data_IF_539324178717
#
_entry.id   IF_539324178717
#
_cell.length_a   1.000
_cell.length_b   1.000
_cell.length_c   1.000
_cell.angle_alpha   90.00
_cell.angle_beta   90.00
_cell.angle_gamma   90.00
#
_symmetry.space_group_name_H-M   'P 1'
#
loop_
_entity.id
_entity.type
_entity.pdbx_description
1 polymer ?
#
# COMPACT_ATOMS: atom_id res chain seq x y z
N UNK A 1 20.57 -12.27 47.02
CA UNK A 1 21.81 -11.50 47.40
C UNK A 1 23.00 -11.99 46.31
N UNK A 2 23.54 -11.38 45.75
CA UNK A 2 24.83 -11.37 44.34
C UNK A 2 25.90 -12.14 45.17
N UNK A 3 26.84 -13.21 44.78
CA UNK A 3 28.09 -13.36 45.36
C UNK A 3 28.86 -12.19 44.99
N UNK A 4 29.85 -11.95 46.07
CA UNK A 4 30.84 -10.67 45.98
C UNK A 4 32.16 -11.55 45.11
N UNK A 5 32.69 -11.20 44.23
CA UNK A 5 33.64 -10.67 43.48
C UNK A 5 34.49 -11.10 44.07
N UNK A 6 35.68 -11.50 44.04
CA UNK A 6 36.79 -12.02 44.59
C UNK A 6 37.83 -12.40 43.93
N UNK A 7 37.95 -12.03 42.56
CA UNK A 7 39.03 -12.52 42.37
C UNK A 7 40.21 -10.78 41.49
N UNK A 8 41.17 -11.22 42.00
CA UNK A 8 41.99 -9.74 41.36
C UNK A 8 42.91 -9.92 40.25
N UNK A 9 43.22 -8.89 40.19
CA UNK A 9 43.39 -8.59 38.36
C UNK A 9 44.40 -9.63 37.61
N UNK A 10 45.49 -10.15 38.78
CA UNK A 10 46.46 -10.95 38.12
C UNK A 10 45.60 -11.83 37.79
N UNK A 11 44.60 -12.61 38.79
CA UNK A 11 44.07 -14.07 38.58
C UNK A 11 43.05 -13.88 36.97
N UNK A 12 42.51 -12.63 36.97
CA UNK A 12 41.83 -12.07 35.72
C UNK A 12 42.49 -11.96 34.45
N UNK A 13 43.74 -11.65 34.83
CA UNK A 13 45.16 -11.62 33.47
C UNK A 13 45.31 -13.35 33.00
N UNK A 14 45.42 -13.46 33.91
CA UNK A 14 45.71 -14.97 33.89
C UNK A 14 44.98 -16.15 33.35
N UNK A 15 43.45 -15.84 33.63
CA UNK A 15 42.57 -16.61 33.30
C UNK A 15 41.76 -15.90 31.82
N UNK A 16 41.84 -14.87 31.10
CA UNK A 16 41.93 -14.64 30.50
C UNK A 16 42.52 -15.04 28.90
N UNK A 17 43.70 -14.99 29.39
CA UNK A 17 44.80 -16.03 28.55
C UNK A 17 44.68 -17.26 27.77
N UNK A 18 43.56 -17.77 28.47
CA UNK A 18 43.38 -19.17 28.52
C UNK A 18 42.06 -19.68 28.11
N UNK A 19 40.72 -18.60 28.56
CA UNK A 19 39.54 -19.05 27.68
C UNK A 19 38.94 -18.15 27.61
N UNK A 20 37.99 -17.86 26.57
CA UNK A 20 37.25 -16.84 26.57
C UNK A 20 36.31 -16.56 27.88
N UNK A 21 35.53 -15.65 27.65
CA UNK A 21 34.59 -14.75 28.77
C UNK A 21 33.62 -15.71 28.92
N UNK A 22 32.55 -16.50 28.27
CA UNK A 22 31.65 -17.51 27.77
C UNK A 22 32.56 -18.33 28.66
N UNK A 23 33.55 -19.01 28.33
CA UNK A 23 33.85 -19.92 29.40
C UNK A 23 34.07 -19.88 30.82
N UNK A 24 34.96 -18.41 31.53
CA UNK A 24 34.79 -17.94 32.74
C UNK A 24 33.49 -18.01 33.25
N UNK A 25 32.23 -17.70 32.73
CA UNK A 25 30.85 -17.84 33.17
C UNK A 25 30.84 -19.11 34.19
N UNK A 26 30.95 -20.14 33.24
CA UNK A 26 31.19 -21.77 33.68
C UNK A 26 32.37 -21.94 34.62
N UNK A 27 33.16 -21.77 34.73
CA UNK A 27 34.56 -21.68 35.53
C UNK A 27 34.72 -20.98 37.18
N UNK A 28 34.21 -19.83 36.66
CA UNK A 28 33.83 -18.53 38.16
C UNK A 28 32.43 -19.00 38.71
N UNK A 29 31.53 -19.19 38.07
CA UNK A 29 30.24 -19.20 38.41
C UNK A 29 29.82 -17.68 38.62
N UNK A 30 30.20 -17.07 37.62
CA UNK A 30 30.19 -15.44 37.96
C UNK A 30 29.54 -15.20 36.54
N UNK A 31 28.05 -14.28 36.91
CA UNK A 31 27.27 -13.71 35.87
C UNK A 31 28.34 -13.06 34.49
N UNK A 32 28.01 -12.85 33.39
CA UNK A 32 28.71 -12.47 32.29
C UNK A 32 29.28 -11.12 32.08
N UNK A 33 28.15 -10.81 32.86
CA UNK A 33 27.64 -8.85 33.12
C UNK A 33 28.89 -8.27 34.05
N UNK A 34 29.05 -9.40 35.23
CA UNK A 34 29.81 -9.02 36.36
C UNK A 34 31.58 -9.54 36.14
N UNK A 35 32.18 -9.90 34.93
CA UNK A 35 33.17 -10.66 34.43
C UNK A 35 33.55 -9.08 33.76
N UNK A 36 32.54 -8.83 32.46
CA UNK A 36 32.61 -7.46 31.56
C UNK A 36 33.39 -6.85 32.43
N UNK A 37 32.17 -6.14 33.25
CA UNK A 37 32.56 -5.28 34.39
C UNK A 37 33.68 -5.18 35.20
N UNK A 38 34.45 -5.88 35.79
CA UNK A 38 35.72 -6.40 36.25
C UNK A 38 37.24 -6.31 35.10
N UNK A 39 36.60 -6.83 34.10
CA UNK A 39 37.57 -6.89 32.95
C UNK A 39 38.04 -5.97 32.71
N UNK A 40 37.20 -4.74 32.34
CA UNK A 40 36.83 -3.64 32.04
C UNK A 40 37.72 -2.51 32.78
N UNK A 41 37.09 -2.62 33.86
CA UNK A 41 37.85 -2.45 35.08
C UNK A 41 39.33 -2.14 35.57
N UNK A 42 39.70 -3.25 34.66
CA UNK A 42 41.35 -3.22 35.52
C UNK A 42 41.84 -3.30 33.77
N UNK A 43 41.48 -3.25 32.49
CA UNK A 43 42.13 -2.23 31.16
C UNK A 43 42.02 -3.86 30.68
N UNK A 44 41.80 -5.25 31.25
CA UNK A 44 42.08 -6.41 30.14
C UNK A 44 41.14 -6.43 29.27
N UNK A 45 39.81 -6.09 28.59
CA UNK A 45 39.45 -5.98 27.50
C UNK A 45 39.03 -4.70 27.41
N UNK A 46 40.04 -3.83 26.52
CA UNK A 46 40.05 -2.73 26.06
C UNK A 46 39.27 -2.59 24.38
N UNK A 47 38.67 -2.28 24.33
CA UNK A 47 37.53 -2.08 23.03
C UNK A 47 38.19 -0.85 21.98
N UNK A 48 39.22 -0.82 21.74
CA UNK A 48 39.80 0.86 21.18
C UNK A 48 38.36 0.82 20.42
N UNK A 49 38.18 2.20 20.72
CA UNK A 49 37.34 2.91 19.35
C UNK A 49 38.06 3.15 18.61
N UNK A 50 37.98 2.47 17.34
CA UNK A 50 38.21 2.87 16.08
C UNK A 50 37.40 3.89 15.16
N UNK A 51 38.15 5.16 15.25
CA UNK A 51 37.32 6.41 14.75
C UNK A 51 36.81 6.13 13.14
N UNK A 52 35.83 6.98 12.62
CA UNK A 52 35.91 6.88 11.47
C UNK A 52 36.72 8.06 10.82
N UNK A 53 37.45 7.26 9.46
CA UNK A 53 38.29 7.93 8.90
C UNK A 53 37.72 8.78 7.59
N UNK A 54 37.69 10.01 7.34
CA UNK A 54 36.64 10.98 6.24
C UNK A 54 36.61 10.18 4.87
N UNK A 55 37.31 9.52 4.60
CA UNK A 55 36.69 8.43 3.05
C UNK A 55 35.92 6.93 3.76
N UNK A 56 35.36 7.09 5.09
CA UNK A 56 34.55 5.81 5.31
C UNK A 56 33.46 6.57 5.79
N UNK A 57 33.25 8.22 5.79
CA UNK A 57 32.08 8.77 5.97
C UNK A 57 31.86 9.61 4.71
N UNK A 58 32.74 9.65 3.56
CA UNK A 58 32.00 10.28 2.27
C UNK A 58 31.09 8.73 1.59
N UNK A 59 32.28 7.48 1.65
CA UNK A 59 31.39 6.25 1.29
C UNK A 59 30.17 5.83 1.96
N UNK A 60 30.20 6.08 3.40
CA UNK A 60 28.72 5.91 3.68
C UNK A 60 27.56 6.74 3.34
N UNK A 61 28.27 8.30 2.61
CA UNK A 61 27.18 8.95 2.77
C UNK A 61 26.41 8.58 1.13
N UNK A 62 27.77 8.34 0.02
CA UNK A 62 27.28 8.15 -0.87
C UNK A 62 26.31 6.79 -1.17
N UNK A 63 26.47 5.96 -0.51
CA UNK A 63 26.08 4.49 -0.09
C UNK A 63 24.63 4.01 0.40
N UNK A 64 24.56 5.25 1.89
CA UNK A 64 23.38 4.94 2.00
C UNK A 64 22.49 5.44 1.60
N UNK A 65 21.43 4.40 1.40
CA UNK A 65 19.82 4.30 0.96
C UNK A 65 20.74 3.65 -0.89
N UNK A 66 21.39 3.89 -1.18
CA UNK A 66 21.66 3.18 -2.53
C UNK A 66 22.34 1.11 -2.27
N UNK A 67 22.99 1.23 -1.12
CA UNK A 67 22.96 -0.49 -0.83
C UNK A 67 22.48 -0.47 0.53
N UNK A 68 22.25 -1.54 0.74
CA UNK A 68 22.20 -2.35 2.45
C UNK A 68 22.87 -2.24 3.75
N UNK A 69 22.59 -1.81 4.38
CA UNK A 69 23.41 -1.55 5.73
C UNK A 69 24.31 -2.69 6.11
N UNK A 70 23.85 -3.76 5.49
CA UNK A 70 24.52 -4.75 5.73
C UNK A 70 25.85 -4.96 4.70
N UNK A 71 25.63 -4.74 3.44
CA UNK A 71 26.65 -4.56 2.40
C UNK A 71 27.66 -3.03 2.87
N UNK A 72 27.22 -2.13 3.48
CA UNK A 72 27.72 -0.99 4.01
C UNK A 72 28.97 -1.36 5.37
N UNK A 73 28.18 -2.68 6.18
CA UNK A 73 29.00 -2.68 7.20
C UNK A 73 29.81 -3.81 7.30
N UNK A 74 29.70 -4.65 6.20
CA UNK A 74 30.50 -5.52 5.26
C UNK A 74 31.83 -4.49 5.19
N UNK A 75 31.77 -3.83 4.01
CA UNK A 75 33.11 -2.82 3.65
C UNK A 75 33.84 -1.79 4.45
N UNK A 76 32.96 -1.58 5.77
CA UNK A 76 33.42 -0.55 6.59
C UNK A 76 34.33 -1.71 7.39
N UNK A 77 34.22 -2.70 7.34
CA UNK A 77 34.05 -3.63 8.32
C UNK A 77 33.64 -3.95 10.03
N UNK A 78 32.24 -2.99 10.56
CA UNK A 78 31.80 -2.56 11.57
C UNK A 78 30.26 -3.27 11.32
N UNK A 79 29.82 -3.21 12.70
CA UNK A 79 28.65 -3.67 12.69
C UNK A 79 27.55 -2.51 12.35
N UNK A 80 26.55 -3.47 11.64
CA UNK A 80 25.10 -2.72 11.39
C UNK A 80 25.01 -1.42 12.37
N UNK A 81 24.60 -2.07 13.20
CA UNK A 81 24.67 -0.83 14.58
C UNK A 81 25.24 0.45 14.66
N UNK A 82 26.50 0.30 14.43
CA UNK A 82 27.82 1.46 14.50
C UNK A 82 27.08 1.99 13.10
N UNK A 83 27.03 1.09 11.89
CA UNK A 83 26.71 2.34 10.79
C UNK A 83 25.82 3.07 10.79
N UNK A 84 24.07 2.51 11.27
CA UNK A 84 23.04 3.16 11.70
C UNK A 84 23.34 4.25 11.99
N UNK A 85 24.05 3.99 13.17
CA UNK A 85 24.29 4.84 14.85
C UNK A 85 25.48 6.66 13.95
N UNK A 86 26.07 5.97 13.27
CA UNK A 86 26.70 6.81 12.53
C UNK A 86 25.86 7.90 11.69
N UNK A 87 25.45 7.28 10.81
CA UNK A 87 24.44 7.67 9.81
C UNK A 87 23.27 9.01 10.38
N UNK A 88 22.74 8.32 11.61
CA UNK A 88 21.97 8.99 12.15
C UNK A 88 23.04 10.48 12.62
N UNK A 89 24.14 10.00 13.23
CA UNK A 89 24.67 11.71 13.91
C UNK A 89 25.32 12.72 12.78
N UNK A 90 25.18 11.80 11.22
CA UNK A 90 25.74 12.58 10.37
C UNK A 90 23.92 13.19 9.55
N UNK A 91 22.88 13.11 10.46
CA UNK A 91 21.73 13.68 9.90
C UNK A 91 21.83 12.85 8.14
N UNK A 92 22.02 11.66 8.15
CA UNK A 92 21.99 11.15 6.90
C UNK A 92 20.00 10.72 6.64
N UNK A 93 19.36 10.62 7.43
CA UNK A 93 18.24 10.43 7.66
C UNK A 93 17.82 8.91 7.49
N UNK A 94 16.33 8.62 7.10
CA UNK A 94 15.69 7.42 6.37
C UNK A 94 16.38 6.89 5.16
N UNK A 95 17.03 5.74 5.07
CA UNK A 95 17.42 5.37 3.98
C UNK A 95 16.31 5.12 2.83
N UNK A 96 15.21 4.97 3.05
CA UNK A 96 13.97 5.14 2.29
C UNK A 96 13.33 5.99 1.48
N UNK A 97 14.25 7.11 2.28
CA UNK A 97 13.74 8.67 1.67
C UNK A 97 14.97 8.92 -0.01
N UNK A 98 15.91 7.73 0.00
CA UNK A 98 16.81 7.90 -1.09
C UNK A 98 16.18 6.94 -2.47
N UNK A 99 14.87 6.48 -2.22
CA UNK A 99 13.97 6.11 -3.19
C UNK A 99 13.58 6.67 -4.30
N UNK A 100 13.93 6.41 -5.35
CA UNK A 100 13.21 7.46 -6.44
C UNK A 100 11.63 6.57 -6.69
N UNK A 101 10.94 6.63 -6.19
CA UNK A 101 9.56 6.14 -6.26
C UNK A 101 9.07 6.38 -4.22
N UNK A 102 7.47 5.58 -4.93
CA UNK A 102 6.82 6.00 -3.95
C UNK A 102 6.62 4.46 -3.23
N UNK A 103 6.84 3.88 -1.92
CA UNK A 103 5.98 2.78 -1.51
C UNK A 103 5.01 2.09 -1.89
N UNK A 104 4.78 0.97 -1.91
CA UNK A 104 3.02 0.41 -1.56
C UNK A 104 2.61 0.85 -0.51
N UNK A 105 3.27 1.21 0.82
CA UNK A 105 2.50 1.15 1.81
C UNK A 105 1.67 2.87 2.28
N UNK A 106 3.01 3.81 1.19
CA UNK A 106 3.42 5.53 1.28
C UNK A 106 1.58 5.72 0.47
N UNK A 107 1.79 5.04 -1.15
CA UNK A 107 0.55 5.04 -2.14
C UNK A 107 -0.43 4.50 -1.50
N UNK A 108 -0.70 3.31 -0.95
CA UNK A 108 -1.69 2.93 0.00
C UNK A 108 -2.63 3.87 0.62
N UNK A 109 -1.70 4.69 1.87
CA UNK A 109 -1.95 6.15 2.30
C UNK A 109 -2.54 7.18 1.68
N UNK A 110 -1.72 7.52 0.81
CA UNK A 110 -2.25 8.51 -0.35
C UNK A 110 -3.14 8.43 -1.24
N UNK A 111 -3.39 7.05 -1.48
CA UNK A 111 -4.86 7.21 -2.21
C UNK A 111 -5.91 6.43 -1.38
N UNK A 112 -5.80 5.93 -0.50
CA UNK A 112 -6.78 5.44 0.14
C UNK A 112 -7.71 3.75 0.24
N UNK A 113 -6.37 3.15 -0.76
CA UNK A 113 -6.61 1.98 -0.89
C UNK A 113 -5.93 1.14 -0.22
N UNK A 114 -6.59 -0.04 0.82
CA UNK A 114 -5.72 -1.23 1.82
C UNK A 114 -4.65 -1.46 0.78
N UNK A 115 -3.48 -2.34 1.63
CA UNK A 115 -2.17 -2.58 0.77
C UNK A 115 -2.64 -3.79 0.50
N UNK A 116 -3.25 -4.87 1.25
CA UNK A 116 -3.57 -6.37 0.46
C UNK A 116 -4.19 -6.58 -1.25
N UNK A 117 -4.84 -5.16 -1.12
CA UNK A 117 -5.98 -4.45 -2.51
C UNK A 117 -4.98 -4.48 -3.84
N UNK A 118 -4.34 -3.70 -3.33
CA UNK A 118 -3.06 -3.09 -4.40
C UNK A 118 -2.19 -4.23 -4.76
N UNK A 119 -1.76 -5.46 -3.23
CA UNK A 119 -0.99 -6.30 -4.02
C UNK A 119 -1.73 -7.31 -4.92
N UNK A 120 -2.69 -7.89 -3.97
CA UNK A 120 -4.04 -8.93 -5.18
C UNK A 120 -4.63 -8.30 -6.21
N UNK A 121 -4.58 -7.03 -6.60
CA UNK A 121 -5.55 -6.75 -7.96
C UNK A 121 -4.50 -6.12 -8.33
N UNK A 122 -4.46 -4.89 -8.21
CA UNK A 122 -3.46 -4.28 -8.99
C UNK A 122 -1.83 -5.27 -9.66
N UNK A 123 -0.84 -5.58 -8.74
CA UNK A 123 0.26 -6.26 -8.80
C UNK A 123 -0.31 -7.89 -9.68
N UNK A 124 -1.07 -8.56 -9.27
CA UNK A 124 -1.40 -10.13 -9.28
C UNK A 124 -2.33 -10.02 -10.58
N UNK A 125 -3.65 -9.28 -10.93
CA UNK A 125 -4.20 -9.51 -11.45
C UNK A 125 -4.25 -8.27 -12.96
N UNK A 126 -3.44 -7.27 -12.60
CA UNK A 126 -3.81 -5.75 -13.64
C UNK A 126 -2.35 -5.52 -13.56
N UNK A 127 -1.03 -6.60 -13.52
CA UNK A 127 0.23 -5.96 -13.89
C UNK A 127 1.34 -4.83 -13.37
N UNK A 128 0.69 -4.33 -12.01
CA UNK A 128 1.01 -3.53 -11.76
C UNK A 128 2.72 -3.84 -11.53
N UNK A 129 3.58 -2.47 -11.89
CA UNK A 129 4.63 -2.21 -12.15
C UNK A 129 5.53 -1.99 -10.78
N UNK A 130 5.42 -3.35 -10.34
CA UNK A 130 6.49 -3.02 -8.97
C UNK A 130 7.54 -3.42 -8.71
N UNK A 131 8.76 -2.99 -8.19
CA UNK A 131 9.96 -2.91 -7.81
C UNK A 131 10.30 -3.16 -7.22
N UNK A 132 11.70 -3.67 -6.25
CA UNK A 132 12.13 -4.91 -4.71
C UNK A 132 13.10 -4.10 -4.76
N UNK A 133 13.70 -3.63 -3.65
CA UNK A 133 15.07 -2.93 -3.05
C UNK A 133 15.06 -3.13 -2.01
N UNK A 134 16.53 -4.34 -1.72
CA UNK A 134 16.45 -4.31 0.20
C UNK A 134 17.19 -3.13 0.00
N UNK A 135 16.91 -2.73 1.47
CA UNK A 135 17.14 -1.93 2.15
C UNK A 135 17.48 -2.04 3.60
N UNK A 136 18.73 -2.16 4.36
CA UNK A 136 19.17 -2.44 5.77
C UNK A 136 18.99 -4.06 5.78
N UNK A 137 17.75 -4.85 6.57
CA UNK A 137 17.26 -5.87 6.28
C UNK A 137 15.83 -6.39 5.92
N UNK A 138 15.16 -5.54 4.84
CA UNK A 138 14.07 -5.47 4.47
C UNK A 138 13.66 -5.38 2.97
N UNK A 139 13.22 -6.36 2.30
CA UNK A 139 12.74 -5.78 1.06
C UNK A 139 11.59 -4.79 0.97
N UNK A 140 12.05 -3.84 0.15
CA UNK A 140 10.65 -2.75 0.08
C UNK A 140 10.29 -3.07 -1.45
N UNK A 141 9.00 -3.00 -1.34
CA UNK A 141 8.01 -3.16 -2.55
C UNK A 141 8.05 -1.43 -2.80
N UNK A 142 7.97 -0.66 -3.87
CA UNK A 142 8.31 0.11 -4.65
C UNK A 142 7.42 0.85 -5.70
N UNK A 143 7.20 1.63 -6.76
CA UNK A 143 6.77 2.00 -7.60
C UNK A 143 7.16 3.50 -7.82
N UNK A 144 8.06 3.88 -9.55
CA UNK A 144 8.58 4.83 -9.87
C UNK A 144 6.54 5.74 -9.97
N UNK A 145 7.20 7.33 -9.77
CA UNK A 145 5.96 7.96 -10.57
C UNK A 145 5.69 7.88 -11.69
N UNK A 146 6.86 7.62 -12.60
CA UNK A 146 6.60 7.48 -14.07
C UNK A 146 5.62 5.82 -14.31
N UNK A 147 6.17 4.92 -13.87
CA UNK A 147 5.71 3.80 -13.76
C UNK A 147 4.37 3.67 -13.42
N UNK A 148 3.78 4.34 -12.01
CA UNK A 148 2.33 4.68 -11.50
C UNK A 148 1.15 5.01 -12.75
N UNK A 149 1.94 6.54 -13.25
CA UNK A 149 1.05 7.08 -13.91
C UNK A 149 0.84 6.50 -15.14
N UNK A 150 1.55 6.03 -15.79
CA UNK A 150 1.80 5.15 -17.07
C UNK A 150 0.01 4.05 -17.06
N UNK A 151 0.59 3.16 -15.44
CA UNK A 151 -0.09 2.01 -15.54
C UNK A 151 -2.10 2.46 -14.74
N UNK A 152 -1.89 3.40 -14.20
CA UNK A 152 -2.89 4.41 -14.23
C UNK A 152 -3.53 5.08 -15.13
N UNK A 153 -2.74 5.16 -16.30
CA UNK A 153 -3.77 5.59 -17.28
C UNK A 153 -4.70 4.59 -18.37
N UNK A 154 -3.94 3.16 -18.21
CA UNK A 154 -4.43 1.97 -18.89
C UNK A 154 -5.80 1.41 -17.79
N UNK A 155 -5.43 1.72 -17.02
CA UNK A 155 -6.29 1.02 -15.42
C UNK A 155 -7.14 2.28 -15.18
N UNK A 156 -7.45 3.00 -15.68
CA UNK A 156 -8.48 4.72 -15.39
C UNK A 156 -9.89 4.72 -14.10
N UNK A 157 -10.29 3.27 -14.55
CA UNK A 157 -11.97 2.51 -13.87
C UNK A 157 -11.18 2.03 -12.32
N UNK A 158 -9.97 1.43 -11.96
CA UNK A 158 -9.11 0.93 -10.76
C UNK A 158 -8.94 1.67 -10.16
N UNK A 159 -9.03 3.24 -10.04
CA UNK A 159 -8.61 4.60 -9.30
C UNK A 159 -9.67 5.26 -8.90
N UNK A 160 -10.13 6.13 -8.10
CA UNK A 160 -10.95 7.02 -7.74
C UNK A 160 -10.11 7.91 -7.32
N UNK A 161 -10.38 8.85 -8.22
CA UNK A 161 -9.25 9.90 -7.67
C UNK A 161 -10.21 11.15 -7.08
N UNK A 162 -11.61 10.87 -6.73
CA UNK A 162 -12.61 11.59 -6.20
C UNK A 162 -12.28 12.10 -4.79
N UNK A 163 -10.92 11.49 -4.00
CA UNK A 163 -10.77 11.46 -2.76
C UNK A 163 -9.33 12.00 -2.36
N UNK A 164 -8.61 11.91 -3.76
CA UNK A 164 -7.12 12.08 -3.41
C UNK A 164 -6.71 13.04 -3.71
N UNK A 165 -5.68 13.86 -2.79
CA UNK A 165 -5.58 15.02 -2.87
C UNK A 165 -4.32 15.23 -4.46
N UNK A 166 -4.79 16.82 -5.11
CA UNK A 166 -4.34 17.20 -6.15
C UNK A 166 -2.66 17.11 -6.32
N UNK A 167 -1.89 16.42 -6.83
CA UNK A 167 -0.10 16.07 -6.64
C UNK A 167 0.21 15.64 -5.89
N UNK A 168 -0.42 14.98 -5.00
CA UNK A 168 0.45 14.37 -3.20
C UNK A 168 0.84 13.09 -3.80
N UNK A 169 1.03 12.69 -5.10
CA UNK A 169 2.35 12.13 -5.78
C UNK A 169 2.78 12.33 -6.56
N UNK A 170 2.64 13.49 -6.62
CA UNK A 170 3.65 14.64 -7.31
C UNK A 170 2.98 14.72 -8.60
N UNK A 171 3.70 15.60 -10.09
CA UNK A 171 2.95 15.89 -10.95
C UNK A 171 2.22 15.35 -11.79
N UNK A 172 0.97 15.35 -11.63
CA UNK A 172 -0.05 14.91 -12.02
C UNK A 172 0.06 15.25 -14.06
N UNK A 173 -0.19 13.79 -14.52
CA UNK A 173 -0.69 14.08 -16.16
C UNK A 173 -1.54 14.82 -16.29
N UNK A 174 -2.37 15.56 -17.66
CA UNK A 174 -3.30 16.27 -18.11
C UNK A 174 -4.48 15.47 -18.06
N UNK A 175 -4.63 14.38 -18.33
CA UNK A 175 -5.52 13.43 -18.38
C UNK A 175 -6.35 13.21 -16.86
N UNK A 176 -5.36 13.10 -15.93
CA UNK A 176 -5.88 13.05 -14.27
C UNK A 176 -7.11 13.98 -14.33
N UNK A 177 -6.49 15.49 -14.34
CA UNK A 177 -7.68 16.54 -13.99
C UNK A 177 -9.20 16.14 -14.80
N UNK A 178 -9.37 15.65 -16.06
CA UNK A 178 -10.64 15.11 -16.71
C UNK A 178 -11.09 14.15 -15.97
N UNK A 179 -10.19 12.83 -15.92
CA UNK A 179 -10.86 11.90 -14.96
C UNK A 179 -11.18 11.67 -13.01
N UNK A 180 -10.85 13.17 -12.99
CA UNK A 180 -11.03 13.48 -11.81
C UNK A 180 -12.47 14.07 -11.68
N UNK A 181 -12.79 15.26 -12.25
CA UNK A 181 -14.37 15.38 -12.65
C UNK A 181 -15.11 14.14 -13.07
N UNK A 182 -14.83 13.45 -13.60
CA UNK A 182 -15.62 12.27 -13.71
C UNK A 182 -15.80 11.40 -12.55
N UNK A 183 -14.72 11.38 -11.76
CA UNK A 183 -14.86 10.73 -10.58
C UNK A 183 -15.81 11.28 -9.42
N UNK A 184 -15.56 12.53 -9.15
CA UNK A 184 -16.50 13.86 -8.66
C UNK A 184 -17.72 13.54 -8.73
N UNK A 185 -18.15 13.34 -10.01
CA UNK A 185 -19.38 13.16 -10.75
C UNK A 185 -20.09 11.97 -10.09
N UNK A 186 -18.68 10.77 -10.44
CA UNK A 186 -19.55 9.41 -10.19
C UNK A 186 -20.22 9.69 -8.72
N UNK A 187 -19.15 9.98 -8.01
CA UNK A 187 -19.16 9.44 -6.50
C UNK A 187 -20.04 10.22 -5.99
N UNK A 188 -20.71 11.75 -6.19
CA UNK A 188 -21.98 11.84 -6.07
C UNK A 188 -23.37 11.64 -6.35
N UNK A 189 -23.26 10.61 -6.93
CA UNK A 189 -24.33 9.49 -7.49
C UNK A 189 -24.87 8.25 -6.98
N UNK A 190 -23.17 7.34 -7.02
CA UNK A 190 -23.28 6.23 -6.72
C UNK A 190 -23.11 5.48 -5.33
N UNK A 191 -21.91 6.01 -4.56
CA UNK A 191 -20.78 5.31 -3.45
C UNK A 191 -20.80 5.93 -2.29
N UNK A 192 -21.95 6.17 -1.49
CA UNK A 192 -21.90 6.00 -0.35
C UNK A 192 -22.22 4.71 -0.30
N UNK A 193 -21.10 3.58 1.11
CA UNK A 193 -21.62 2.57 1.64
C UNK A 193 -22.35 2.80 3.12
N UNK A 194 -22.90 3.97 2.91
CA UNK A 194 -24.54 4.55 3.76
C UNK A 194 -24.87 3.22 3.70
N UNK A 195 -25.22 2.51 4.77
CA UNK A 195 -26.36 1.57 5.56
C UNK A 195 -27.57 1.95 4.72
N UNK A 196 -28.29 1.33 4.69
CA UNK A 196 -30.03 0.80 3.96
C UNK A 196 -30.93 1.85 5.11
N UNK A 197 -31.13 3.03 5.14
CA UNK A 197 -32.61 3.16 6.27
C UNK A 197 -33.40 2.58 6.02
N UNK A 198 -34.58 2.43 7.54
CA UNK A 198 -35.65 2.08 7.10
C UNK A 198 -36.56 2.38 6.09
N UNK A 199 -36.68 3.58 6.43
CA UNK A 199 -37.03 4.08 5.23
C UNK A 199 -36.98 4.45 4.01
N UNK A 200 -35.59 3.73 3.10
CA UNK A 200 -34.79 3.88 2.22
C UNK A 200 -35.76 2.56 1.44
N UNK A 201 -36.06 1.76 2.74
CA UNK A 201 -36.07 -0.04 2.51
C UNK A 201 -37.94 0.09 2.13
N UNK A 202 -38.38 0.80 3.05
CA UNK A 202 -40.15 0.61 3.27
C UNK A 202 -40.43 1.22 1.40
N UNK A 203 -39.80 2.55 1.21
CA UNK A 203 -39.55 3.06 0.10
C UNK A 203 -39.02 2.22 -1.36
N UNK A 204 -38.27 1.62 -1.14
CA UNK A 204 -38.00 0.37 -1.82
C UNK A 204 -39.24 -0.76 -2.25
N UNK A 205 -39.44 -0.72 -0.73
CA UNK A 205 -40.98 -2.00 -0.80
C UNK A 205 -42.27 -1.28 -1.84
N UNK A 206 -42.64 -0.36 -1.29
CA UNK A 206 -43.31 0.77 -1.74
C UNK A 206 -43.62 0.34 -3.29
N UNK A 207 -42.19 0.99 -3.82
CA UNK A 207 -41.96 1.17 -5.16
C UNK A 207 -41.40 -0.03 -6.01
N UNK A 208 -41.61 -1.14 -5.56
CA UNK A 208 -41.73 -2.83 -6.37
C UNK A 208 -42.90 -3.48 -5.88
N UNK A 209 -43.74 -2.49 -5.05
CA UNK A 209 -45.05 -3.14 -5.03
C UNK A 209 -46.35 -2.32 -6.04
N UNK A 210 -45.94 -1.22 -6.62
CA UNK A 210 -46.25 -0.65 -8.00
C UNK A 210 -46.26 -1.09 -9.21
N UNK A 211 -45.11 -1.95 -9.15
CA UNK A 211 -45.02 -2.82 -10.05
C UNK A 211 -44.90 -2.19 -11.66
N UNK A 212 -44.15 -1.12 -11.50
CA UNK A 212 -44.48 0.19 -13.10
C UNK A 212 -42.79 0.25 -12.85
N UNK A 213 -42.22 0.15 -12.41
CA UNK A 213 -40.05 0.42 -12.30
C UNK A 213 -39.78 -0.43 -12.47
N UNK A 214 -38.93 -0.23 -13.77
CA UNK A 214 -37.72 -1.14 -13.64
C UNK A 214 -36.47 -0.98 -12.98
N UNK A 215 -35.58 -1.33 -12.86
CA UNK A 215 -34.51 -1.24 -12.06
C UNK A 215 -33.57 -0.19 -12.08
N UNK A 216 -33.73 0.66 -13.45
CA UNK A 216 -32.84 1.59 -13.41
C UNK A 216 -33.86 3.31 -12.90
N UNK A 217 -34.85 3.08 -12.81
CA UNK A 217 -35.86 3.87 -12.28
C UNK A 217 -36.05 4.04 -10.91
N UNK A 218 -35.74 2.86 -10.14
CA UNK A 218 -35.70 2.47 -8.77
C UNK A 218 -34.47 2.90 -8.02
N UNK A 219 -33.16 2.64 -9.03
CA UNK A 219 -32.28 3.17 -8.40
C UNK A 219 -32.32 4.28 -8.53
N UNK A 220 -32.67 5.19 -8.98
CA UNK A 220 -32.55 6.59 -9.61
C UNK A 220 -33.32 7.19 -8.30
N UNK A 221 -34.84 6.65 -8.29
CA UNK A 221 -35.44 7.44 -6.92
C UNK A 221 -35.04 6.89 -5.84
N UNK A 222 -34.32 6.15 -5.82
CA UNK A 222 -33.37 5.78 -4.18
C UNK A 222 -31.81 6.12 -4.30
N UNK A 223 -31.80 7.02 -4.99
CA UNK A 223 -29.88 7.32 -5.22
C UNK A 223 -28.94 6.48 -4.37
N UNK A 224 -29.46 5.17 -5.51
CA UNK A 224 -28.49 4.25 -5.65
C UNK A 224 -27.96 3.48 -6.97
N UNK A 225 -26.72 2.44 -6.96
CA UNK A 225 -26.91 1.95 -8.22
C UNK A 225 -27.97 0.63 -8.23
N UNK A 226 -27.97 0.52 -10.03
CA UNK A 226 -29.45 -0.20 -9.92
C UNK A 226 -28.08 -2.23 -9.47
N UNK A 227 -27.11 -2.02 -9.13
CA UNK A 227 -26.17 -4.05 -7.95
C UNK A 227 -26.83 -3.66 -7.02
N UNK A 228 -26.79 -2.43 -6.16
CA UNK A 228 -27.11 -2.21 -5.09
C UNK A 228 -28.62 -2.35 -4.64
N UNK A 229 -29.45 -1.54 -5.18
CA UNK A 229 -30.54 -2.28 -5.46
C UNK A 229 -31.22 -3.68 -5.56
N UNK A 230 -30.69 -4.59 -6.66
CA UNK A 230 -30.78 -5.83 -6.58
C UNK A 230 -30.28 -6.47 -5.53
N UNK A 231 -29.31 -6.31 -5.07
CA UNK A 231 -28.59 -6.80 -3.96
C UNK A 231 -29.43 -6.81 -2.74
N UNK A 232 -30.12 -5.69 -2.65
CA UNK A 232 -30.84 -5.47 -1.31
C UNK A 232 -32.35 -6.49 -1.59
N UNK A 233 -32.92 -6.30 -2.71
CA UNK A 233 -34.03 -7.28 -2.73
C UNK A 233 -33.94 -8.27 -2.30
N UNK A 234 -32.21 -9.39 -2.73
CA UNK A 234 -32.60 -10.71 -2.90
C UNK A 234 -31.72 -11.07 -1.06
N UNK A 235 -31.17 -9.58 -0.56
CA UNK A 235 -31.01 -10.21 1.07
C UNK A 235 -32.44 -10.27 1.88
N UNK A 236 -33.19 -8.98 1.73
CA UNK A 236 -34.33 -8.72 2.24
C UNK A 236 -35.75 -9.64 1.57
N UNK A 237 -35.30 -10.97 0.82
CA UNK A 237 -36.28 -12.08 -0.01
C UNK A 237 -37.29 -11.73 -0.41
N UNK A 238 -37.32 -10.21 -0.34
CA UNK A 238 -38.79 -9.43 -0.70
C UNK A 238 -39.59 -9.82 -2.03
N UNK A 239 -40.63 -10.37 -2.27
CA UNK A 239 -41.29 -11.53 -3.21
C UNK A 239 -41.68 -10.60 -4.12
N UNK A 240 -41.65 -9.23 -4.32
CA UNK A 240 -42.24 -8.20 -5.77
C UNK A 240 -40.54 -8.19 -6.10
N UNK A 241 -41.24 -7.72 -7.96
CA UNK A 241 -39.98 -7.79 -8.98
C UNK A 241 -39.88 -6.53 -9.48
N UNK A 242 -38.74 -5.72 -10.17
CA UNK A 242 -39.09 -4.88 -10.71
C UNK A 242 -39.66 -5.02 -11.98
N UNK A 243 -39.74 -4.31 -13.16
CA UNK A 243 -40.37 -5.08 -14.70
C UNK A 243 -39.07 -5.11 -15.10
N UNK A 244 -38.96 -6.08 -16.14
CA UNK A 244 -37.82 -6.45 -17.24
C UNK A 244 -37.69 -4.97 -18.10
N UNK A 245 -36.25 -5.00 -18.32
CA UNK A 245 -36.45 -3.66 -19.74
C UNK A 245 -37.06 -4.07 -20.78
N UNK A 246 -37.52 -3.78 -21.91
CA UNK A 246 -37.91 -4.39 -22.76
C UNK A 246 -37.28 -4.95 -23.44
N UNK A 247 -37.27 -6.37 -24.49
CA UNK A 247 -36.53 -7.35 -24.98
C UNK A 247 -36.67 -6.73 -26.44
N UNK A 248 -35.39 -7.09 -26.93
CA UNK A 248 -35.14 -6.32 -28.25
C UNK A 248 -33.98 -5.41 -28.70
N UNK A 249 -33.80 -4.51 -27.25
CA UNK A 249 -32.70 -3.48 -27.35
C UNK A 249 -31.44 -3.87 -28.09
N UNK A 250 -31.30 -4.04 -29.04
CA UNK A 250 -29.92 -4.43 -29.57
C UNK A 250 -28.81 -3.47 -29.19
N UNK A 251 -27.71 -3.52 -29.67
CA UNK A 251 -26.25 -2.49 -29.04
C UNK A 251 -26.43 -2.14 -30.84
N UNK A 252 -25.99 -1.22 -30.87
CA UNK A 252 -25.55 -0.54 -32.40
C UNK A 252 -24.23 -0.74 -32.64
N UNK A 253 -23.77 -0.73 -33.78
CA UNK A 253 -22.49 -0.49 -33.80
C UNK A 253 -21.83 0.74 -33.20
N UNK A 254 -22.74 1.87 -33.41
CA UNK A 254 -21.86 3.61 -32.62
C UNK A 254 -22.11 3.26 -31.41
N UNK A 255 -23.41 2.57 -30.66
CA UNK A 255 -23.48 2.44 -29.21
C UNK A 255 -22.09 1.84 -28.47
N UNK A 256 -21.81 0.48 -29.21
CA UNK A 256 -20.63 -0.03 -28.76
C UNK A 256 -19.01 0.58 -29.31
N UNK A 257 -19.00 1.75 -30.28
CA UNK A 257 -18.07 2.53 -29.99
C UNK A 257 -17.89 3.32 -29.03
N UNK A 258 -18.85 4.07 -28.73
CA UNK A 258 -19.27 5.50 -27.46
C UNK A 258 -19.19 4.34 -26.17
N UNK A 259 -19.07 3.28 -26.03
CA UNK A 259 -18.68 2.72 -24.88
C UNK A 259 -17.47 2.47 -24.49
N UNK A 260 -16.71 2.23 -25.50
CA UNK A 260 -15.31 1.98 -25.12
C UNK A 260 -14.89 3.01 -25.78
N UNK A 261 -14.98 4.06 -26.36
CA UNK A 261 -14.59 5.54 -26.25
C UNK A 261 -15.12 5.99 -24.78
N UNK A 262 -15.94 6.02 -24.25
CA UNK A 262 -16.66 6.52 -22.62
C UNK A 262 -15.77 5.65 -21.47
N UNK A 263 -15.49 4.34 -21.83
CA UNK A 263 -14.71 3.18 -20.86
C UNK A 263 -13.02 3.74 -20.95
N UNK A 264 -12.69 3.93 -21.73
CA UNK A 264 -11.22 4.40 -21.75
C UNK A 264 -11.06 6.10 -21.96
N UNK A 265 -12.11 6.72 -21.27
CA UNK A 265 -11.74 8.29 -20.90
C UNK A 265 -12.05 8.40 -19.46
N UNK A 266 -12.00 6.38 -18.50
CA UNK A 266 -12.48 6.23 -17.48
C UNK A 266 -13.95 6.80 -16.95
N UNK A 267 -15.07 6.72 -17.90
CA UNK A 267 -16.53 6.93 -17.37
C UNK A 267 -16.96 5.76 -16.42
N UNK A 268 -17.38 5.45 -15.52
CA UNK A 268 -18.35 4.16 -14.81
C UNK A 268 -19.15 4.05 -15.30
N UNK A 269 -19.43 2.57 -15.11
CA UNK A 269 -20.45 1.98 -15.84
C UNK A 269 -22.05 2.47 -15.74
N UNK A 270 -22.16 3.15 -14.32
CA UNK A 270 -23.34 4.31 -13.65
C UNK A 270 -23.50 5.73 -14.61
N UNK A 271 -22.42 6.22 -15.07
CA UNK A 271 -22.14 7.26 -15.78
C UNK A 271 -22.84 7.01 -17.65
N UNK A 272 -21.86 5.97 -18.18
CA UNK A 272 -22.11 5.25 -19.18
C UNK A 272 -23.02 5.01 -19.63
N UNK A 273 -24.11 4.09 -18.79
CA UNK A 273 -25.10 3.60 -18.85
C UNK A 273 -26.66 4.92 -19.08
N UNK A 274 -26.07 5.98 -18.19
CA UNK A 274 -26.99 7.29 -18.55
C UNK A 274 -27.01 7.73 -20.01
N UNK A 275 -25.83 7.51 -19.97
CA UNK A 275 -25.31 8.56 -21.51
C UNK A 275 -25.67 7.81 -22.60
N UNK A 276 -25.58 6.26 -22.84
CA UNK A 276 -25.84 5.45 -23.35
C UNK A 276 -27.51 5.29 -24.07
N UNK A 277 -28.10 5.16 -22.20
CA UNK A 277 -29.52 4.97 -22.44
C UNK A 277 -29.99 3.84 -22.61
N UNK A 278 -28.61 2.45 -22.13
CA UNK A 278 -28.73 1.30 -21.55
C UNK A 278 -28.77 1.11 -19.65
N UNK A 279 -29.27 -0.15 -19.39
CA UNK A 279 -28.68 -0.50 -18.37
C UNK A 279 -27.59 -0.80 -17.88
N UNK A 280 -27.19 -0.64 -15.96
CA UNK A 280 -25.97 -0.73 -15.87
C UNK A 280 -25.40 -2.08 -16.17
N UNK A 281 -26.04 -2.90 -15.82
CA UNK A 281 -26.04 -4.24 -16.30
C UNK A 281 -25.66 -4.69 -17.44
N UNK A 282 -26.18 -4.34 -18.40
CA UNK A 282 -26.09 -4.62 -19.76
C UNK A 282 -24.42 -4.03 -20.36
N UNK A 283 -24.58 -2.33 -19.61
CA UNK A 283 -23.04 -2.32 -19.69
C UNK A 283 -21.70 -3.28 -19.24
N UNK A 284 -22.03 -3.57 -17.64
CA UNK A 284 -21.10 -4.64 -17.08
C UNK A 284 -20.72 -5.76 -17.89
N UNK A 285 -22.05 -6.37 -18.56
CA UNK A 285 -22.41 -7.38 -19.79
C UNK A 285 -21.30 -7.59 -21.10
N UNK A 286 -21.09 -6.35 -21.46
CA UNK A 286 -20.87 -6.02 -22.43
C UNK A 286 -19.25 -5.40 -22.31
N UNK A 287 -18.64 -5.01 -21.48
CA UNK A 287 -17.45 -4.63 -21.23
C UNK A 287 -16.55 -5.58 -20.93
N UNK A 288 -17.39 -7.06 -20.12
CA UNK A 288 -16.69 -8.46 -19.85
C UNK A 288 -16.66 -8.70 -21.09
N UNK A 289 -17.54 -8.65 -22.12
CA UNK A 289 -17.63 -9.57 -23.34
C UNK A 289 -16.45 -8.72 -24.30
N UNK A 290 -15.66 -7.79 -24.27
CA UNK A 290 -14.59 -6.73 -25.07
C UNK A 290 -13.68 -7.28 -24.29
N UNK A 291 -13.33 -7.62 -22.99
CA UNK A 291 -11.88 -8.10 -21.88
C UNK A 291 -11.46 -9.38 -21.75
N UNK A 292 -12.51 -10.54 -22.22
CA UNK A 292 -12.53 -12.01 -23.17
C UNK A 292 -12.51 -12.00 -24.12
#
# INVERSE_FOLDING_TARGET
>A
MGKKFTLNKKQLEKLIKKYTVKELVNITGYGESTLYAHLKKHNLISRERRDYKKEELIYLEEKWGAKSVKAIAKKLKRSEWAVRMKAYKMGLGDPKLSIDGITINQLSKAIGVHYHSIMRTWVEQCGFPVKTKVLINENIVYVTQYDFWKWAEDNKNLIDFSRIEENILGKEPQWTKEKRRIDILANNKSRNKRPWTGSEIEKLISLLKTYNFTYADIAERLERSQSAVKRKIYDLKIPYRPIPKRRGVFWTKDQKVKLKELYDKGYTPTLISKTIGKSEFSIYEKLRAMEG
#
